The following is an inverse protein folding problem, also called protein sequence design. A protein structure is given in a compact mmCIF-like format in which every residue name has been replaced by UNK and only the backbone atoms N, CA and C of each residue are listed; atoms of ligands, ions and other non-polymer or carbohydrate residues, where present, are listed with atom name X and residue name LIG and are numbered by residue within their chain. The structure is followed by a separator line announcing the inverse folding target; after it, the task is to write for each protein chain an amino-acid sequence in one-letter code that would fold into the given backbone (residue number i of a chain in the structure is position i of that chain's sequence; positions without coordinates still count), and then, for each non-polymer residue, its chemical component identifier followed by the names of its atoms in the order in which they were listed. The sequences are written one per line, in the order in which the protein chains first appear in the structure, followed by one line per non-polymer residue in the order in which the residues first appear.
data_IF_944205745590
#
_entry.id   IF_944205745590
#
_cell.length_a   1.000
_cell.length_b   1.000
_cell.length_c   1.000
_cell.angle_alpha   90.00
_cell.angle_beta   90.00
_cell.angle_gamma   90.00
#
_symmetry.space_group_name_H-M   'P 1'
#
loop_
_entity.id
_entity.type
_entity.pdbx_description
1 polymer ?
#
# COMPACT_ATOMS: atom_id res chain seq x y z
N UNK A 1 20.17 12.41 12.15
CA UNK A 1 18.84 12.58 12.11
C UNK A 1 18.57 12.43 11.00
N UNK A 2 19.19 13.09 9.96
CA UNK A 2 18.76 13.18 8.38
C UNK A 2 18.48 11.65 8.08
N UNK A 3 19.57 11.03 8.64
CA UNK A 3 19.84 9.19 8.14
C UNK A 3 18.60 8.78 8.78
N UNK A 4 17.91 8.97 10.28
CA UNK A 4 16.79 8.84 10.08
C UNK A 4 15.30 8.91 9.34
N UNK A 5 15.08 10.46 9.31
CA UNK A 5 14.03 10.43 8.56
C UNK A 5 14.12 9.66 7.10
N UNK A 6 15.29 8.98 6.43
CA UNK A 6 14.99 8.30 5.42
C UNK A 6 14.92 7.05 5.74
N UNK A 7 15.32 6.73 6.88
CA UNK A 7 15.07 5.54 7.49
C UNK A 7 13.73 5.25 7.57
N UNK A 8 12.52 6.45 8.47
CA UNK A 8 11.48 6.22 8.46
C UNK A 8 10.71 6.39 6.87
N UNK A 9 11.29 6.89 6.10
CA UNK A 9 10.45 6.83 4.95
C UNK A 9 10.44 5.46 4.26
N UNK A 10 11.43 4.23 4.52
CA UNK A 10 11.65 3.17 4.15
C UNK A 10 11.07 2.15 5.20
N UNK A 11 10.49 2.41 6.40
CA UNK A 11 10.39 1.60 7.43
C UNK A 11 9.34 0.59 7.11
N UNK A 12 9.23 -0.48 7.45
CA UNK A 12 8.32 -1.48 7.02
C UNK A 12 6.81 -0.66 7.94
N UNK A 13 5.47 -0.97 7.64
CA UNK A 13 4.65 -0.82 8.89
C UNK A 13 4.33 -2.41 9.29
N UNK A 14 4.35 -2.69 10.70
CA UNK A 14 3.57 -3.59 11.19
C UNK A 14 2.03 -3.73 11.75
N UNK A 15 1.21 -4.01 11.23
CA UNK A 15 0.12 -4.69 11.30
C UNK A 15 -0.51 -6.06 11.75
N UNK A 16 -0.59 -6.01 13.37
CA UNK A 16 -0.98 -7.73 13.64
C UNK A 16 -0.13 -8.60 13.33
N UNK A 17 0.94 -8.30 13.39
CA UNK A 17 2.23 -8.85 12.83
C UNK A 17 2.60 -9.34 12.05
N UNK A 18 1.74 -8.77 10.78
CA UNK A 18 2.39 -8.77 9.27
C UNK A 18 3.21 -7.29 9.27
N UNK A 19 4.47 -7.74 8.47
CA UNK A 19 5.18 -6.61 8.19
C UNK A 19 5.05 -6.01 6.40
N UNK A 20 4.42 -4.92 6.11
CA UNK A 20 4.08 -4.38 5.22
C UNK A 20 4.96 -3.20 5.00
N UNK A 21 5.37 -2.98 3.11
CA UNK A 21 5.87 -2.14 2.80
C UNK A 21 5.47 -1.35 1.48
N UNK A 22 4.39 -0.62 2.08
CA UNK A 22 3.76 0.38 1.05
C UNK A 22 4.91 1.15 0.26
N UNK A 23 4.21 1.25 -1.08
CA UNK A 23 4.99 2.54 -1.75
C UNK A 23 5.19 4.29 -1.08
N UNK A 24 6.44 4.89 -1.32
CA UNK A 24 6.27 5.82 0.14
C UNK A 24 6.49 7.10 -1.14
N UNK A 25 6.53 7.37 -2.36
CA UNK A 25 7.35 8.27 -3.72
C UNK A 25 5.87 7.98 -4.25
N UNK A 26 5.43 8.86 -5.48
CA UNK A 26 4.36 8.93 -6.24
C UNK A 26 4.90 8.00 -7.63
N UNK A 27 4.34 7.15 -8.05
CA UNK A 27 4.91 7.12 -9.15
C UNK A 27 4.36 7.12 -10.82
N UNK A 28 4.91 6.87 -11.70
CA UNK A 28 5.06 7.60 -12.65
C UNK A 28 3.57 7.31 -13.66
N UNK A 29 3.41 7.95 -14.44
CA UNK A 29 1.83 7.69 -14.66
C UNK A 29 1.36 6.93 -15.74
N UNK A 30 0.61 6.51 -15.28
CA UNK A 30 -0.31 5.37 -16.06
C UNK A 30 0.71 3.79 -15.24
N UNK A 31 1.57 4.17 -14.37
CA UNK A 31 1.77 2.81 -13.46
C UNK A 31 0.58 2.08 -12.87
N UNK A 32 0.81 0.67 -12.76
CA UNK A 32 -0.12 0.11 -12.64
C UNK A 32 0.16 0.02 -10.53
N UNK A 33 -1.04 0.30 -10.20
CA UNK A 33 -0.65 0.11 -8.32
C UNK A 33 -1.93 -0.69 -8.07
N UNK A 34 -1.86 -1.39 -6.48
CA UNK A 34 -3.01 -2.20 -5.78
C UNK A 34 -3.12 -1.75 -4.52
N UNK A 35 -4.23 -1.65 -4.01
CA UNK A 35 -4.46 -0.95 -3.00
C UNK A 35 -5.55 -2.35 -1.76
N UNK A 36 -5.14 -2.29 -0.78
CA UNK A 36 -6.03 -2.68 0.12
C UNK A 36 -7.45 -2.90 0.19
N UNK A 37 -8.36 -4.32 -0.33
CA UNK A 37 -9.74 -3.68 -0.18
C UNK A 37 -10.22 -5.13 -0.26
N UNK A 38 -12.15 -4.71 0.52
CA UNK A 38 -12.50 -5.56 1.57
C UNK A 38 -13.70 -6.11 0.51
N UNK A 39 -13.82 -5.45 -0.57
CA UNK A 39 -15.10 -5.89 -1.29
C UNK A 39 -15.27 -6.84 -1.48
N UNK A 40 -14.36 -8.33 -1.96
CA UNK A 40 -14.29 -9.37 -2.36
C UNK A 40 -13.38 -10.35 -1.69
N UNK A 41 -14.43 -11.54 -1.65
CA UNK A 41 -13.07 -12.38 -0.59
C UNK A 41 -12.25 -13.42 -1.02
N UNK A 42 -12.23 -13.45 -2.25
CA UNK A 42 -11.04 -13.86 -3.50
C UNK A 42 -9.92 -13.24 -3.28
N UNK A 43 -10.47 -11.57 -3.98
CA UNK A 43 -9.29 -11.07 -4.23
C UNK A 43 -9.40 -9.66 -2.96
N UNK A 44 -8.58 -9.43 -2.16
CA UNK A 44 -8.85 -8.64 -1.28
C UNK A 44 -7.63 -7.31 -1.55
N UNK A 45 -7.60 -7.12 -2.53
CA UNK A 45 -7.05 -6.05 -3.44
C UNK A 45 -8.26 -4.96 -4.49
N UNK A 46 -7.47 -4.26 -4.47
CA UNK A 46 -8.21 -3.93 -6.26
C UNK A 46 -7.06 -2.86 -7.04
N UNK A 47 -7.28 -2.57 -8.44
CA UNK A 47 -6.23 -2.63 -9.04
C UNK A 47 -6.38 -0.51 -9.79
N UNK A 48 -5.08 -0.38 -9.66
CA UNK A 48 -5.43 1.31 -10.13
C UNK A 48 -4.44 1.56 -10.90
N UNK A 49 -4.76 3.15 -11.96
CA UNK A 49 -3.15 3.54 -12.92
C UNK A 49 -3.07 4.73 -12.13
N UNK A 50 -1.68 4.86 -12.02
CA UNK A 50 -1.28 6.23 -11.25
C UNK A 50 -1.81 7.35 -11.83
N UNK A 51 -2.47 8.85 -11.18
CA UNK A 51 -2.07 9.77 -12.26
C UNK A 51 -2.28 10.57 -11.24
N UNK A 52 -0.97 11.48 -11.43
CA UNK A 52 -0.75 12.55 -10.44
C UNK A 52 -1.40 13.73 -10.23
N UNK A 53 -2.38 13.77 -10.92
CA UNK A 53 -3.74 14.85 -10.91
C UNK A 53 -4.59 14.53 -10.23
N UNK A 54 -4.87 13.12 -9.88
CA UNK A 54 -5.68 12.82 -8.83
C UNK A 54 -5.29 13.00 -7.73
N UNK A 55 -6.68 13.41 -6.98
CA UNK A 55 -6.67 13.67 -5.08
C UNK A 55 -6.52 12.17 -4.32
N UNK A 56 -7.08 10.93 -5.19
CA UNK A 56 -7.83 9.81 -5.18
C UNK A 56 -6.13 9.05 -5.13
N UNK A 57 -5.08 9.13 -6.06
CA UNK A 57 -4.08 8.49 -5.98
C UNK A 57 -3.22 9.32 -5.27
N UNK A 58 -3.15 10.10 -4.72
CA UNK A 58 -2.44 10.98 -4.05
C UNK A 58 -2.95 10.57 -2.12
N UNK A 59 -4.31 10.60 -2.22
CA UNK A 59 -4.81 10.19 -0.88
C UNK A 59 -4.25 8.42 -0.25
N UNK A 60 -4.44 7.39 -1.27
CA UNK A 60 -3.53 6.66 -1.29
C UNK A 60 -1.83 6.08 -0.65
N UNK A 61 -1.46 7.06 -1.33
CA UNK A 61 -0.10 6.99 -1.10
C UNK A 61 0.15 7.53 0.24
N UNK A 62 -0.62 9.00 0.72
CA UNK A 62 -0.40 8.91 1.88
C UNK A 62 -0.57 8.57 2.79
N UNK A 63 -1.72 7.94 2.80
CA UNK A 63 -2.38 6.87 3.81
C UNK A 63 -1.45 5.28 3.68
N UNK A 64 -0.73 4.95 2.94
CA UNK A 64 0.40 4.22 3.07
C UNK A 64 -0.68 2.63 2.15
N UNK A 65 -1.31 2.37 1.66
CA UNK A 65 -1.55 1.94 0.90
C UNK A 65 -1.64 1.57 -0.73
N UNK A 66 -0.42 1.97 -1.56
CA UNK A 66 0.34 2.08 -2.46
C UNK A 66 1.17 0.50 -2.45
N UNK A 67 0.56 0.20 -3.53
CA UNK A 67 1.40 -1.50 -3.77
C UNK A 67 1.86 -1.63 -5.07
N UNK A 68 3.18 -2.24 -5.03
CA UNK A 68 3.28 -2.49 -7.00
C UNK A 68 2.46 -4.08 -6.93
N UNK A 69 2.43 -4.46 -6.25
CA UNK A 69 1.90 -6.06 -6.37
C UNK A 69 0.82 -6.53 -5.70
N UNK A 70 -0.20 -6.97 -6.61
CA UNK A 70 -1.15 -7.53 -5.71
C UNK A 70 -1.12 -8.13 -4.44
N UNK A 71 -0.42 -9.24 -4.61
CA UNK A 71 -0.04 -9.85 -3.21
C UNK A 71 0.00 -8.91 -1.60
N UNK A 72 0.46 -8.14 -1.95
CA UNK A 72 1.27 -7.31 -1.03
C UNK A 72 -0.01 -6.53 -0.64
N UNK A 73 -0.89 -5.65 -1.57
CA UNK A 73 -2.12 -4.95 -0.72
C UNK A 73 -2.85 -5.85 -0.27
N UNK A 74 -3.03 -7.26 -0.36
CA UNK A 74 -3.69 -8.56 -0.05
C UNK A 74 -3.38 -9.13 1.37
N UNK A 75 -1.95 -8.95 1.48
CA UNK A 75 -1.96 -9.27 2.79
C UNK A 75 -1.83 -7.93 4.04
N UNK A 76 -1.92 -6.43 3.22
CA UNK A 76 -1.94 -5.56 4.39
C UNK A 76 -4.07 -5.48 4.45
N UNK A 77 -4.73 -6.22 3.67
CA UNK A 77 -5.94 -6.18 3.74
C UNK A 77 -6.38 -7.34 4.71
N UNK A 78 -5.58 -8.36 4.80
CA UNK A 78 -5.34 -9.82 5.56
C UNK A 78 -4.92 -9.01 6.89
N UNK A 79 -4.03 -8.37 6.64
CA UNK A 79 -3.74 -7.96 8.31
C UNK A 79 -4.78 -6.91 8.94
N UNK A 80 -5.35 -6.04 8.34
CA UNK A 80 -6.28 -5.42 9.07
C UNK A 80 -7.43 -5.86 9.48
N UNK A 81 -7.56 -6.84 8.70
CA UNK A 81 -8.62 -8.17 9.75
C UNK A 81 -8.41 -9.23 10.32
N UNK A 82 -6.89 -8.92 10.14
CA UNK A 82 -6.43 -9.73 11.58
C UNK A 82 -6.47 -11.37 11.33
N UNK A 83 -6.37 -11.82 9.90
CA UNK A 83 -6.72 -12.74 9.30
C UNK A 83 -4.70 -13.31 9.56
N UNK A 84 -5.10 -14.61 10.24
CA UNK A 84 -4.02 -15.30 10.02
C UNK A 84 -3.59 -16.45 8.64
N UNK A 85 -2.16 -16.41 8.45
CA UNK A 85 -2.30 -17.45 7.27
C UNK A 85 -1.81 -18.12 7.71
#
# INVERSE_FOLDING_TARGET
QELEECQFQYAPIIINGYSLKPEQKPLDKDDDYYIPCFGDMDDMYEHFEWDSDSELCEFHLKHNLVYLHPHDAERHAKALLNIKE
#
